data_IF_559618676442
#
_entry.id   IF_559618676442
#
_cell.length_a   1.000
_cell.length_b   1.000
_cell.length_c   1.000
_cell.angle_alpha   90.00
_cell.angle_beta   90.00
_cell.angle_gamma   90.00
#
_symmetry.space_group_name_H-M   'P 1'
#
loop_
_entity.id
_entity.type
_entity.pdbx_description
1 polymer ?
#
# COMPACT_ATOMS: atom_id res chain seq x y z
N UNK A 1 51.48 -8.26 -9.87
CA UNK A 1 50.36 -9.37 -9.02
C UNK A 1 49.26 -9.44 -9.39
N UNK A 2 48.69 -10.54 -8.95
CA UNK A 2 47.44 -11.26 -9.52
C UNK A 2 46.37 -10.14 -9.21
N UNK A 3 45.06 -10.59 -10.01
CA UNK A 3 43.85 -10.50 -10.06
C UNK A 3 43.16 -11.11 -8.75
N UNK A 4 42.64 -10.49 -7.55
CA UNK A 4 41.72 -11.27 -6.55
C UNK A 4 40.31 -11.27 -6.81
N UNK A 5 39.24 -12.20 -7.20
CA UNK A 5 38.15 -12.12 -7.45
C UNK A 5 37.10 -11.25 -6.49
N UNK A 6 36.12 -11.24 -6.56
CA UNK A 6 34.74 -10.57 -6.24
C UNK A 6 34.06 -11.74 -5.14
N UNK A 7 33.93 -11.98 -3.94
CA UNK A 7 33.24 -13.03 -3.25
C UNK A 7 31.88 -12.51 -4.27
N UNK A 8 31.05 -13.24 -4.46
CA UNK A 8 29.40 -13.27 -4.53
C UNK A 8 28.82 -13.82 -2.85
N UNK A 9 28.50 -12.90 -2.53
CA UNK A 9 27.45 -13.48 -1.57
C UNK A 9 25.85 -13.10 -1.94
N UNK A 10 25.31 -14.33 -2.56
CA UNK A 10 24.25 -14.50 -3.01
C UNK A 10 23.10 -14.52 -1.66
N UNK A 11 22.25 -13.35 -1.44
CA UNK A 11 21.28 -13.48 -0.91
C UNK A 11 20.07 -13.59 -1.94
N UNK A 12 19.67 -15.47 -1.95
CA UNK A 12 18.62 -15.65 -2.72
C UNK A 12 17.20 -14.79 -2.08
N UNK A 13 16.75 -13.50 -2.60
CA UNK A 13 15.68 -13.71 -2.21
C UNK A 13 14.46 -14.31 -2.51
N UNK A 14 14.01 -14.14 -1.04
CA UNK A 14 12.84 -15.31 -0.93
C UNK A 14 11.52 -14.79 -1.49
N UNK A 15 11.06 -14.30 -2.66
CA UNK A 15 10.49 -13.72 -3.63
C UNK A 15 10.60 -14.27 -4.81
N UNK A 16 11.20 -15.52 -5.15
CA UNK A 16 11.73 -15.86 -6.75
C UNK A 16 10.53 -17.14 -6.81
N UNK A 17 9.41 -17.25 -7.02
CA UNK A 17 8.37 -18.27 -7.15
C UNK A 17 7.73 -17.76 -8.32
N UNK A 18 8.92 -17.73 -9.44
CA UNK A 18 8.51 -17.93 -11.16
C UNK A 18 7.78 -16.81 -11.67
N UNK A 19 7.28 -15.83 -11.10
CA UNK A 19 6.44 -14.56 -11.58
C UNK A 19 6.84 -13.30 -11.07
N UNK A 20 7.17 -12.78 -12.22
CA UNK A 20 7.93 -11.45 -12.04
C UNK A 20 6.42 -10.42 -11.17
N UNK A 21 7.17 -10.05 -9.94
CA UNK A 21 6.10 -8.93 -9.35
C UNK A 21 5.82 -7.86 -9.88
N UNK A 22 4.98 -6.97 -10.05
CA UNK A 22 4.84 -5.69 -10.76
C UNK A 22 5.39 -5.36 -9.55
N UNK A 23 6.53 -4.33 -9.89
CA UNK A 23 6.93 -3.58 -8.61
C UNK A 23 6.02 -2.32 -8.89
N UNK A 24 6.16 -1.57 -10.10
CA UNK A 24 6.14 0.09 -9.94
C UNK A 24 4.87 -0.20 -11.23
N UNK A 25 3.36 0.92 -11.13
CA UNK A 25 2.60 1.15 -11.54
C UNK A 25 2.05 2.98 -11.74
N UNK A 26 2.04 2.93 -12.94
CA UNK A 26 1.95 4.80 -13.39
C UNK A 26 0.81 5.05 -13.38
N UNK A 27 0.26 5.97 -13.04
CA UNK A 27 -1.20 6.73 -12.92
C UNK A 27 -1.52 8.24 -13.76
N UNK A 28 -1.95 8.33 -14.67
CA UNK A 28 -1.90 9.50 -15.24
C UNK A 28 -3.31 10.45 -14.76
N UNK A 29 -2.83 11.42 -14.22
CA UNK A 29 -4.16 12.30 -13.44
C UNK A 29 -4.99 12.80 -14.10
N UNK A 30 -4.54 13.64 -15.31
CA UNK A 30 -5.66 13.95 -16.41
C UNK A 30 -6.73 13.26 -16.78
N UNK A 31 -6.70 11.84 -16.34
CA UNK A 31 -7.48 10.97 -17.04
C UNK A 31 -9.05 11.11 -15.52
N UNK A 32 -8.82 11.76 -14.59
CA UNK A 32 -9.45 11.92 -13.60
C UNK A 32 -9.86 12.99 -12.74
N UNK A 33 -10.92 13.56 -12.68
CA UNK A 33 -11.37 14.67 -11.86
C UNK A 33 -11.00 14.94 -10.75
N UNK A 34 -11.06 14.69 -9.62
CA UNK A 34 -10.68 14.64 -8.26
C UNK A 34 -9.99 13.47 -7.98
N UNK A 35 -8.66 13.47 -7.36
CA UNK A 35 -7.67 12.25 -7.10
C UNK A 35 -7.38 12.06 -5.77
N UNK A 36 -8.10 11.29 -4.45
CA UNK A 36 -7.78 11.04 -3.64
C UNK A 36 -7.30 10.00 -2.98
N UNK A 37 -6.16 9.86 -1.69
CA UNK A 37 -5.37 8.78 -1.38
C UNK A 37 -6.04 8.81 0.39
N UNK A 38 -5.65 7.48 0.32
CA UNK A 38 -6.59 6.93 1.66
C UNK A 38 -5.21 6.29 2.32
N UNK A 39 -5.39 6.30 3.47
CA UNK A 39 -4.74 5.46 4.36
C UNK A 39 -5.04 3.92 4.46
N UNK A 40 -4.70 3.34 5.85
CA UNK A 40 -4.98 1.67 5.63
C UNK A 40 -6.45 1.59 6.14
N UNK A 41 -6.98 0.85 5.80
CA UNK A 41 -8.68 0.44 5.02
C UNK A 41 -9.02 -0.50 6.36
N UNK A 42 -7.89 -2.11 6.42
CA UNK A 42 -7.87 -3.35 7.73
C UNK A 42 -9.47 -3.08 7.90
N UNK A 43 -10.09 -3.78 6.53
CA UNK A 43 -11.70 -3.86 6.90
C UNK A 43 -12.64 -2.91 7.13
N UNK A 44 -12.60 -1.76 7.04
CA UNK A 44 -13.17 -0.14 7.71
C UNK A 44 -13.79 0.13 6.39
N UNK A 45 -14.42 -0.69 5.68
CA UNK A 45 -15.16 -0.16 4.22
C UNK A 45 -16.66 0.99 4.36
N UNK A 46 -17.37 0.52 6.06
CA UNK A 46 -18.43 1.23 6.10
C UNK A 46 -17.86 2.89 6.36
N UNK A 47 -16.83 3.12 6.96
CA UNK A 47 -16.11 4.10 7.48
C UNK A 47 -15.97 4.81 6.23
N UNK A 48 -15.15 4.38 5.10
CA UNK A 48 -14.68 4.76 3.94
C UNK A 48 -15.65 5.06 3.17
N UNK A 49 -16.98 4.19 2.88
CA UNK A 49 -18.33 4.87 2.46
C UNK A 49 -18.35 5.78 2.76
N UNK A 50 -18.95 5.99 3.82
CA UNK A 50 -19.48 7.06 4.82
C UNK A 50 -18.35 8.70 4.56
N UNK A 51 -17.50 8.57 4.42
CA UNK A 51 -16.01 9.22 4.27
C UNK A 51 -16.24 10.05 2.60
N UNK A 52 -16.60 9.04 1.75
CA UNK A 52 -16.46 8.96 0.39
C UNK A 52 -17.91 9.87 0.04
N UNK A 53 -19.23 9.85 0.95
CA UNK A 53 -20.01 10.05 0.30
C UNK A 53 -20.20 11.77 1.01
N UNK A 54 -19.78 12.20 2.41
CA UNK A 54 -19.12 13.63 2.96
C UNK A 54 -18.47 14.22 1.45
N UNK A 55 -17.45 13.61 0.83
CA UNK A 55 -16.63 14.06 -0.20
C UNK A 55 -17.38 14.59 -1.68
N UNK A 56 -18.25 13.95 -1.72
CA UNK A 56 -19.47 13.77 -2.85
C UNK A 56 -18.87 13.27 -3.95
N UNK A 57 -18.03 12.00 -3.64
CA UNK A 57 -17.35 11.16 -4.40
C UNK A 57 -17.78 10.91 -6.00
N UNK A 58 -17.67 10.98 -6.98
CA UNK A 58 -18.09 10.41 -8.03
C UNK A 58 -16.92 9.24 -8.50
N UNK A 59 -17.78 8.12 -8.63
CA UNK A 59 -16.92 6.86 -8.85
C UNK A 59 -16.76 6.67 -10.72
N UNK A 60 -17.18 7.69 -10.94
CA UNK A 60 -17.24 7.73 -12.75
C UNK A 60 -16.35 8.31 -13.43
N UNK A 61 -15.42 9.51 -12.37
CA UNK A 61 -15.06 10.50 -12.80
C UNK A 61 -14.08 11.01 -11.61
N UNK A 62 -13.87 10.53 -10.40
CA UNK A 62 -13.20 10.40 -9.29
C UNK A 62 -11.97 9.27 -9.19
N UNK A 63 -10.93 9.14 -8.61
CA UNK A 63 -10.15 8.35 -8.17
C UNK A 63 -9.78 8.13 -6.99
N UNK A 64 -9.93 7.30 -6.37
CA UNK A 64 -9.62 6.46 -5.06
C UNK A 64 -8.09 5.92 -5.13
N UNK A 65 -7.01 6.32 -4.59
CA UNK A 65 -5.77 5.62 -4.33
C UNK A 65 -5.71 5.16 -2.66
N UNK A 66 -5.42 4.01 -2.53
CA UNK A 66 -4.90 3.44 -1.12
C UNK A 66 -3.52 3.29 -1.20
N UNK A 67 -2.95 2.95 0.25
CA UNK A 67 -1.59 2.61 0.83
C UNK A 67 -1.77 1.46 0.52
N UNK A 68 -2.70 0.74 0.95
CA UNK A 68 -2.78 -0.86 1.18
C UNK A 68 -3.29 -1.16 2.10
N UNK A 69 -3.20 -2.73 2.39
CA UNK A 69 -3.63 -2.71 3.98
C UNK A 69 -5.30 -2.99 4.18
N UNK A 70 -5.67 -3.42 2.96
CA UNK A 70 -7.15 -3.64 2.59
C UNK A 70 -7.85 -4.64 3.62
N UNK A 71 -7.18 -5.58 4.17
CA UNK A 71 -7.94 -6.64 4.71
C UNK A 71 -7.14 -6.59 6.28
N UNK A 72 -7.65 -7.85 6.87
CA UNK A 72 -7.33 -8.04 8.17
C UNK A 72 -7.78 -6.73 9.17
N UNK A 73 -7.91 -7.54 10.83
CA UNK A 73 -8.36 -6.72 11.59
C UNK A 73 -9.63 -6.14 11.88
N UNK A 74 -10.15 -5.20 11.15
CA UNK A 74 -11.49 -5.30 10.91
C UNK A 74 -12.81 -6.21 9.94
N UNK A 75 -13.76 -5.67 10.45
CA UNK A 75 -14.95 -6.25 10.18
C UNK A 75 -15.15 -6.96 8.49
N UNK A 76 -14.95 -6.13 7.54
CA UNK A 76 -15.38 -6.44 6.25
C UNK A 76 -14.23 -6.60 5.19
N UNK A 77 -13.02 -7.33 5.49
CA UNK A 77 -12.02 -7.61 4.77
C UNK A 77 -12.16 -8.18 3.34
N UNK A 78 -13.36 -9.32 3.29
CA UNK A 78 -13.58 -9.79 1.97
C UNK A 78 -14.22 -8.75 1.43
N UNK A 79 -15.07 -7.95 2.37
CA UNK A 79 -15.79 -6.14 1.46
C UNK A 79 -14.64 -5.23 0.52
N UNK A 80 -13.98 -5.20 1.68
CA UNK A 80 -13.00 -4.44 1.06
C UNK A 80 -12.03 -4.33 -0.14
N UNK A 81 -11.81 -5.85 0.02
CA UNK A 81 -10.98 -6.48 -1.09
C UNK A 81 -11.41 -6.59 -2.26
N UNK A 82 -12.82 -6.17 -2.62
CA UNK A 82 -14.23 -5.97 -3.48
C UNK A 82 -13.80 -4.94 -4.41
N UNK A 83 -13.50 -3.87 -3.28
CA UNK A 83 -12.60 -2.45 -3.98
C UNK A 83 -11.84 -2.53 -5.17
N UNK A 84 -10.82 -3.96 -5.43
CA UNK A 84 -9.71 -4.08 -6.51
C UNK A 84 -10.59 -4.53 -7.68
N UNK A 85 -12.07 -4.43 -7.67
CA UNK A 85 -13.04 -4.79 -8.76
C UNK A 85 -13.38 -3.30 -9.73
N UNK A 86 -13.50 -2.25 -8.45
CA UNK A 86 -13.63 -1.02 -9.25
C UNK A 86 -12.73 -0.17 -10.10
N UNK A 87 -13.10 0.66 -11.33
CA UNK A 87 -12.22 0.99 -11.78
C UNK A 87 -11.92 2.21 -11.61
N UNK A 88 -12.95 2.77 -10.07
CA UNK A 88 -12.49 4.26 -9.86
C UNK A 88 -11.27 3.89 -8.03
N UNK A 89 -10.93 2.70 -8.29
CA UNK A 89 -9.96 2.19 -7.19
C UNK A 89 -8.59 1.93 -7.48
N UNK A 90 -7.40 2.08 -6.84
CA UNK A 90 -6.13 1.64 -6.92
C UNK A 90 -5.65 1.35 -5.74
N UNK A 91 -4.97 0.57 -5.48
CA UNK A 91 -4.30 0.41 -4.41
C UNK A 91 -2.55 -0.36 -4.66
N UNK A 92 -1.65 0.50 -3.67
CA UNK A 92 -0.42 -0.54 -3.53
C UNK A 92 -0.80 -1.52 -2.77
N UNK A 93 -0.20 -2.77 -2.82
CA UNK A 93 0.09 -3.95 -2.07
C UNK A 93 0.37 -3.34 -0.06
N UNK A 94 0.01 -3.71 0.48
CA UNK A 94 0.30 -3.86 2.03
C UNK A 94 1.12 -5.04 2.68
N UNK A 95 1.65 -4.67 3.83
CA UNK A 95 2.26 -5.78 4.29
C UNK A 95 1.32 -7.40 4.70
N UNK A 96 -0.02 -6.87 5.08
CA UNK A 96 -0.98 -7.66 5.31
C UNK A 96 -1.72 -8.67 4.41
N UNK A 97 -1.81 -7.66 3.24
CA UNK A 97 -2.17 -8.33 1.66
C UNK A 97 -0.72 -9.80 1.33
N UNK A 98 0.37 -9.42 1.92
CA UNK A 98 1.76 -10.10 1.59
C UNK A 98 1.71 -10.99 2.22
N UNK A 99 1.63 -10.93 3.81
CA UNK A 99 1.38 -12.00 4.60
C UNK A 99 0.27 -13.18 4.03
N UNK A 100 -0.98 -12.41 3.62
CA UNK A 100 -1.89 -13.79 3.47
C UNK A 100 -1.69 -14.57 2.05
N UNK A 101 -1.08 -13.91 1.04
CA UNK A 101 -0.58 -14.16 -0.19
C UNK A 101 0.50 -15.09 0.20
N UNK A 102 1.60 -14.85 1.18
CA UNK A 102 2.35 -16.31 1.43
C UNK A 102 2.26 -17.30 2.40
N UNK A 103 1.06 -16.94 3.30
CA UNK A 103 0.28 -18.00 3.89
C UNK A 103 -0.52 -18.99 2.99
N UNK A 104 -1.70 -18.36 2.00
CA UNK A 104 -1.80 -19.34 0.81
C UNK A 104 -0.80 -19.84 0.30
N UNK A 105 0.27 -19.90 -0.20
CA UNK A 105 1.53 -20.21 -0.75
C UNK A 105 2.16 -21.28 -0.31
N UNK A 106 2.38 -20.97 1.11
CA UNK A 106 3.19 -21.84 1.68
C UNK A 106 2.19 -22.87 2.50
N UNK A 107 0.95 -22.71 2.93
CA UNK A 107 0.29 -23.46 3.49
C UNK A 107 0.30 -23.37 5.04
N UNK A 108 1.35 -22.20 5.62
CA UNK A 108 1.62 -21.76 7.05
C UNK A 108 0.81 -21.00 7.28
N UNK A 109 -0.41 -20.58 8.21
CA UNK A 109 -1.45 -19.94 8.49
C UNK A 109 -1.16 -19.07 9.83
N UNK A 110 -0.61 -19.21 10.21
CA UNK A 110 -0.05 -19.11 11.85
C UNK A 110 0.06 -17.53 11.80
N UNK A 111 1.62 -17.20 10.86
CA UNK A 111 1.87 -15.58 11.15
C UNK A 111 0.77 -15.04 10.92
N UNK A 112 -0.38 -15.18 9.70
CA UNK A 112 -1.20 -14.43 9.04
C UNK A 112 -2.25 -14.46 10.21
N UNK A 113 -2.55 -15.26 10.42
CA UNK A 113 -3.69 -15.54 11.69
C UNK A 113 -3.26 -14.55 13.32
N UNK A 114 -1.89 -14.83 13.50
CA UNK A 114 -1.38 -14.02 14.88
C UNK A 114 -1.81 -12.47 14.24
N UNK A 115 -1.60 -11.93 13.35
CA UNK A 115 -1.56 -10.41 12.47
C UNK A 115 -2.69 -10.52 12.09
N UNK A 116 -4.02 -10.91 12.31
CA UNK A 116 -5.88 -10.35 12.12
C UNK A 116 -6.39 -11.34 10.87
N UNK A 117 -5.59 -11.95 10.47
CA UNK A 117 -6.21 -13.10 9.09
C UNK A 117 -6.85 -14.13 9.92
N UNK A 118 -7.30 -13.84 10.90
CA UNK A 118 -8.45 -15.43 11.15
C UNK A 118 -9.93 -15.23 10.70
N UNK A 119 -9.84 -14.22 10.29
CA UNK A 119 -11.33 -14.19 9.56
C UNK A 119 -11.33 -15.05 8.02
N UNK A 120 -10.58 -15.02 7.96
CA UNK A 120 -10.12 -16.14 6.51
C UNK A 120 -10.64 -17.34 6.85
N UNK A 121 -9.49 -18.19 8.00
CA UNK A 121 -9.69 -19.40 8.68
C UNK A 121 -11.32 -19.57 8.99
N UNK A 122 -11.95 -18.72 9.78
CA UNK A 122 -13.58 -18.77 9.99
C UNK A 122 -14.17 -18.74 9.18
N UNK A 123 -13.68 -18.09 7.38
CA UNK A 123 -14.65 -18.26 6.40
C UNK A 123 -14.96 -19.90 6.05
N UNK A 124 -16.21 -20.38 5.49
CA UNK A 124 -16.82 -21.20 4.88
C UNK A 124 -15.71 -21.48 3.83
N UNK A 125 -15.88 -22.80 3.23
CA UNK A 125 -15.26 -23.46 2.08
C UNK A 125 -15.78 -22.35 0.42
N UNK A 126 -17.01 -22.47 0.65
CA UNK A 126 -17.45 -21.42 -0.44
C UNK A 126 -17.11 -20.09 -0.40
N UNK A 127 -17.24 -18.91 0.69
CA UNK A 127 -17.12 -17.91 0.63
C UNK A 127 -15.35 -17.78 0.55
N UNK A 128 -14.41 -18.77 0.83
CA UNK A 128 -13.02 -18.86 0.18
C UNK A 128 -13.02 -19.13 -1.23
N UNK A 129 -13.54 -19.72 -1.69
CA UNK A 129 -13.81 -19.88 -3.74
C UNK A 129 -13.86 -18.74 -3.95
N UNK A 130 -15.26 -17.68 -3.17
CA UNK A 130 -15.40 -16.57 -3.91
C UNK A 130 -14.16 -15.36 -3.63
N UNK A 131 -13.80 -15.50 -2.48
CA UNK A 131 -12.39 -14.68 -2.29
C UNK A 131 -11.34 -15.55 -3.04
N UNK A 132 -11.29 -16.45 -3.68
CA UNK A 132 -10.06 -16.65 -4.60
C UNK A 132 -9.44 -15.55 -5.48
N UNK A 133 -10.40 -15.47 -6.43
CA UNK A 133 -10.64 -14.53 -7.65
C UNK A 133 -10.00 -12.59 -6.96
N UNK A 134 -9.96 -12.28 -5.94
CA UNK A 134 -9.64 -11.20 -5.41
C UNK A 134 -8.58 -11.36 -4.83
N UNK A 135 -7.96 -12.67 -4.26
CA UNK A 135 -5.95 -12.58 -3.77
C UNK A 135 -6.03 -13.22 -5.12
N UNK A 136 -5.74 -13.12 -6.19
CA UNK A 136 -5.27 -12.89 -7.15
C UNK A 136 -5.19 -11.74 -8.04
N UNK A 137 -5.93 -10.80 -7.30
CA UNK A 137 -5.57 -9.49 -7.52
C UNK A 137 -4.94 -8.80 -6.77
N UNK A 138 -4.65 -9.09 -5.37
CA UNK A 138 -3.38 -8.54 -4.50
C UNK A 138 -2.61 -9.21 -4.80
N UNK A 139 -1.99 -10.44 -5.52
CA UNK A 139 -0.76 -10.70 -6.47
C UNK A 139 -0.41 -10.24 -7.61
N UNK A 140 -1.42 -9.27 -8.10
CA UNK A 140 -1.10 -8.17 -9.46
C UNK A 140 -0.68 -6.57 -8.97
N UNK A 141 -1.34 -6.17 -7.74
CA UNK A 141 -1.06 -4.86 -7.22
C UNK A 141 0.13 -4.94 -7.10
N UNK A 142 0.43 -3.45 -7.61
CA UNK A 142 1.88 -2.66 -7.89
C UNK A 142 1.99 -2.89 -6.27
N UNK A 143 3.76 -2.51 -6.12
CA UNK A 143 4.12 -1.99 -4.73
C UNK A 143 4.48 -0.63 -4.33
N UNK A 144 4.31 0.00 -5.67
CA UNK A 144 4.51 1.16 -5.65
C UNK A 144 3.66 2.17 -7.08
N UNK A 145 3.02 2.93 -6.50
CA UNK A 145 2.29 3.88 -7.70
C UNK A 145 3.04 5.71 -7.87
N UNK A 146 3.33 5.39 -9.29
CA UNK A 146 3.81 6.97 -9.42
C UNK A 146 2.31 7.31 -10.16
N UNK A 147 1.95 8.88 -9.40
CA UNK A 147 0.64 9.71 -9.66
C UNK A 147 1.50 10.66 -10.18
N UNK A 148 1.31 10.92 -11.59
CA UNK A 148 1.68 12.54 -12.39
C UNK A 148 0.34 13.45 -12.07
N UNK A 149 -0.09 14.31 -10.83
CA UNK A 149 -1.66 14.99 -10.79
C UNK A 149 -0.88 16.59 -11.31
N UNK A 150 -1.35 17.11 -12.17
CA UNK A 150 -0.80 18.14 -12.48
C UNK A 150 0.48 18.21 -12.98
N UNK A 151 1.64 19.37 -12.33
CA UNK A 151 3.04 19.57 -12.58
C UNK A 151 3.77 18.16 -11.49
N UNK A 152 2.82 17.97 -10.79
CA UNK A 152 3.92 16.88 -9.55
C UNK A 152 3.52 15.94 -9.49
N UNK A 153 4.33 15.04 -8.86
CA UNK A 153 4.68 13.51 -8.88
C UNK A 153 4.51 13.04 -7.96
N UNK A 154 3.58 12.36 -7.02
CA UNK A 154 3.26 11.53 -6.09
C UNK A 154 4.02 10.23 -6.13
N UNK A 155 4.63 9.55 -5.28
CA UNK A 155 4.97 8.55 -5.02
C UNK A 155 4.13 7.78 -3.98
N UNK A 156 3.54 6.72 -4.16
CA UNK A 156 2.55 6.32 -3.20
C UNK A 156 3.32 4.49 -3.10
N UNK A 157 3.75 4.19 -1.40
CA UNK A 157 4.01 2.83 -1.47
C UNK A 157 3.17 2.72 -0.27
N UNK A 158 3.55 1.34 0.70
CA UNK A 158 3.05 1.05 1.45
C UNK A 158 3.97 1.39 2.92
N UNK A 159 4.95 0.97 3.24
CA UNK A 159 5.53 1.82 4.27
C UNK A 159 6.52 2.22 3.84
N UNK A 160 7.56 2.51 2.76
CA UNK A 160 8.95 3.27 2.57
C UNK A 160 9.59 3.31 0.80
N UNK A 161 9.87 4.12 0.90
CA UNK A 161 10.83 4.25 -0.43
C UNK A 161 12.09 4.07 -0.26
N UNK A 162 12.90 2.88 -0.09
CA UNK A 162 13.79 2.18 0.29
C UNK A 162 15.23 3.07 -0.43
N UNK A 163 14.81 4.10 -0.65
CA UNK A 163 16.27 4.87 -1.17
C UNK A 163 16.39 6.38 -1.21
N UNK A 164 17.54 7.01 -1.60
CA UNK A 164 17.40 8.39 -1.49
C UNK A 164 16.92 8.78 -2.59
N UNK A 165 17.10 8.55 -4.17
CA UNK A 165 15.97 9.51 -4.58
C UNK A 165 15.42 8.19 -5.65
N UNK A 166 14.11 8.51 -5.56
CA UNK A 166 13.34 8.03 -6.74
C UNK A 166 13.75 7.93 -8.24
N UNK A 167 13.33 6.99 -8.87
CA UNK A 167 13.45 6.75 -10.37
C UNK A 167 12.56 5.63 -11.27
N UNK A 168 11.96 5.91 -12.14
CA UNK A 168 11.34 5.17 -12.53
C UNK A 168 11.62 3.66 -12.56
N UNK A 169 11.04 2.45 -12.47
CA UNK A 169 11.17 0.98 -12.07
C UNK A 169 12.44 1.06 -11.65
N UNK A 170 13.23 1.43 -10.98
CA UNK A 170 15.03 1.44 -9.95
C UNK A 170 14.06 0.40 -9.60
N UNK A 171 15.06 -0.79 -9.59
CA UNK A 171 15.19 -2.06 -8.17
C UNK A 171 14.94 -1.47 -6.75
N UNK A 172 13.96 -1.90 -5.99
CA UNK A 172 14.09 -1.69 -4.61
C UNK A 172 13.78 -3.25 -3.72
N UNK A 173 14.42 -3.03 -2.24
CA UNK A 173 14.07 -4.15 -1.36
C UNK A 173 12.52 -4.33 -0.92
N UNK A 174 11.82 -5.15 -1.47
CA UNK A 174 10.35 -5.14 -1.55
C UNK A 174 10.05 -5.52 0.29
N UNK A 175 10.76 -6.00 0.96
CA UNK A 175 10.71 -6.11 2.03
C UNK A 175 10.71 -4.47 3.04
N UNK A 176 11.35 -3.78 2.41
CA UNK A 176 11.72 -2.34 3.18
C UNK A 176 10.14 -1.86 2.53
N UNK A 177 9.95 -2.03 1.50
CA UNK A 177 8.80 -1.30 0.76
C UNK A 177 7.23 -1.62 1.71
N UNK A 178 7.82 -2.91 2.09
CA UNK A 178 6.10 -3.60 2.80
C UNK A 178 6.24 -3.08 4.10
N UNK A 179 7.76 -3.28 4.86
CA UNK A 179 7.37 -2.96 6.18
C UNK A 179 8.47 -2.18 7.37
N UNK A 180 9.11 -1.38 6.30
CA UNK A 180 10.36 -0.56 7.02
C UNK A 180 9.46 0.38 7.79
N UNK A 181 9.70 0.70 8.86
CA UNK A 181 9.51 1.18 10.03
C UNK A 181 10.36 2.46 10.29
N UNK A 182 11.85 2.52 9.73
CA UNK A 182 13.23 3.03 10.16
C UNK A 182 12.77 4.45 10.10
N UNK A 183 12.78 5.27 8.96
CA UNK A 183 12.46 6.23 8.20
C UNK A 183 11.37 6.54 9.32
N UNK A 184 10.44 6.46 9.66
CA UNK A 184 9.38 7.37 10.46
C UNK A 184 10.01 7.51 11.77
N UNK A 185 10.98 6.62 12.27
CA UNK A 185 11.64 7.13 13.38
C UNK A 185 12.36 7.57 13.42
N UNK A 186 13.68 7.58 12.38
CA UNK A 186 14.51 8.50 12.24
C UNK A 186 13.64 10.00 12.59
N UNK A 187 12.55 10.67 11.67
CA UNK A 187 11.98 11.77 11.55
C UNK A 187 11.20 12.29 13.12
N UNK A 188 10.86 10.95 13.89
CA UNK A 188 9.89 11.06 14.93
C UNK A 188 11.59 11.67 16.27
N UNK A 189 12.82 10.85 16.08
CA UNK A 189 14.32 11.57 16.19
C UNK A 189 14.62 12.55 16.25
N UNK A 190 14.17 13.71 15.17
CA UNK A 190 14.27 14.99 14.65
C UNK A 190 15.41 14.94 13.79
N UNK A 191 15.27 13.44 12.89
CA UNK A 191 16.66 13.36 11.74
C UNK A 191 15.51 13.48 10.25
N UNK A 192 15.96 13.94 9.82
CA UNK A 192 15.27 14.78 8.45
C UNK A 192 16.36 14.25 7.13
N UNK A 193 15.04 14.17 5.64
CA UNK A 193 16.04 14.16 4.72
C UNK A 193 14.98 14.23 3.57
N UNK A 194 14.61 14.43 2.63
CA UNK A 194 13.51 14.40 1.53
C UNK A 194 14.54 13.27 0.88
N UNK A 195 13.67 12.79 0.14
CA UNK A 195 13.58 11.58 -1.13
C UNK A 195 13.37 12.31 -1.94
N UNK A 196 14.64 12.36 -3.33
CA UNK A 196 14.69 13.03 -4.48
C UNK A 196 13.92 12.37 -5.32
N UNK A 197 13.85 13.27 -6.51
CA UNK A 197 13.31 12.41 -7.65
C UNK A 197 11.92 12.69 -7.73
N UNK A 198 10.52 12.83 -6.89
CA UNK A 198 9.29 13.30 -7.02
C UNK A 198 9.09 14.45 -5.84
N UNK A 199 7.82 15.05 -5.94
CA UNK A 199 7.54 15.98 -5.43
C UNK A 199 7.03 15.56 -3.86
N UNK A 200 6.01 14.40 -3.82
CA UNK A 200 5.74 13.65 -2.93
C UNK A 200 5.56 12.28 -2.90
N UNK A 201 5.63 11.64 -1.22
CA UNK A 201 5.68 10.44 -0.68
C UNK A 201 4.92 9.91 0.02
N UNK A 202 3.96 8.96 -0.30
CA UNK A 202 2.85 8.84 0.48
C UNK A 202 2.74 7.32 1.32
N UNK A 203 2.82 7.24 2.53
CA UNK A 203 3.16 6.07 3.04
C UNK A 203 1.68 5.56 4.60
N UNK A 204 1.52 4.58 4.47
CA UNK A 204 0.61 4.11 5.52
C UNK A 204 1.35 3.26 6.73
N UNK A 205 1.06 1.93 7.44
CA UNK A 205 1.93 0.91 7.77
C UNK A 205 2.27 1.10 8.97
N UNK A 206 2.14 2.39 9.67
CA UNK A 206 2.59 2.62 11.09
C UNK A 206 1.40 3.36 11.31
N UNK A 207 0.39 3.30 12.48
CA UNK A 207 -0.50 3.91 12.77
C UNK A 207 -0.23 5.10 14.02
N UNK A 208 -0.08 6.24 13.09
CA UNK A 208 -0.13 7.54 13.99
C UNK A 208 -1.54 8.41 14.65
N UNK A 209 -1.19 8.63 15.82
CA UNK A 209 -2.79 9.73 16.30
C UNK A 209 -2.99 10.59 15.56
N UNK A 210 -2.28 10.96 14.51
CA UNK A 210 -2.57 12.45 13.25
C UNK A 210 -1.86 12.09 12.04
N UNK A 211 -1.96 12.75 11.14
CA UNK A 211 -1.24 12.50 9.82
C UNK A 211 -0.02 13.53 10.33
N UNK A 212 0.59 12.91 9.83
CA UNK A 212 2.44 13.33 9.79
C UNK A 212 3.42 13.25 8.98
N UNK A 213 3.77 15.13 8.73
CA UNK A 213 4.37 14.69 7.95
C UNK A 213 6.19 15.43 7.93
N UNK A 214 7.47 15.22 7.38
CA UNK A 214 8.49 15.41 7.62
C UNK A 214 9.09 15.74 5.80
N UNK A 215 9.72 16.31 5.55
CA UNK A 215 9.98 17.08 4.23
C UNK A 215 8.75 16.69 3.18
N UNK A 216 9.46 15.94 2.38
CA UNK A 216 8.24 15.24 1.09
C UNK A 216 7.69 14.01 1.68
N UNK A 217 7.92 13.49 2.46
CA UNK A 217 7.18 11.94 3.07
C UNK A 217 6.25 12.29 4.08
N UNK A 218 4.94 12.03 3.81
CA UNK A 218 3.63 12.15 4.28
C UNK A 218 3.06 10.52 4.77
N UNK A 219 2.53 10.53 6.02
CA UNK A 219 1.96 9.24 6.98
C UNK A 219 0.92 9.64 7.04
N UNK A 220 0.22 8.87 6.61
CA UNK A 220 -1.40 9.18 6.26
C UNK A 220 -2.12 7.72 7.24
N UNK A 221 -1.58 6.73 7.96
CA UNK A 221 -2.18 5.67 8.78
C UNK A 221 -2.39 6.46 10.18
N UNK A 222 -3.91 6.97 10.07
CA UNK A 222 -4.17 7.38 11.54
C UNK A 222 -5.28 6.34 12.05
N UNK A 223 -4.89 4.80 12.04
CA UNK A 223 -5.38 3.84 13.07
C UNK A 223 -6.61 3.94 12.87
N UNK A 224 -7.38 4.03 12.04
CA UNK A 224 -8.70 3.89 11.49
C UNK A 224 -9.99 2.69 12.08
N UNK A 225 -9.21 1.65 12.15
CA UNK A 225 -9.55 0.04 12.93
C UNK A 225 -9.29 0.09 14.15
N UNK A 226 -8.71 1.13 14.54
CA UNK A 226 -8.33 1.51 16.26
C UNK A 226 -8.94 2.55 16.68
N UNK A 227 -10.20 2.78 16.16
CA UNK A 227 -10.91 4.17 16.60
C UNK A 227 -10.35 5.34 16.24
N UNK A 228 -9.18 5.05 15.56
CA UNK A 228 -8.76 6.98 15.11
C UNK A 228 -9.65 7.10 13.68
N UNK A 229 -9.00 7.89 13.09
CA UNK A 229 -9.42 8.73 12.39
C UNK A 229 -9.25 7.82 10.90
N UNK A 230 -10.04 7.56 9.67
CA UNK A 230 -9.70 7.38 8.46
C UNK A 230 -9.33 8.37 7.55
N UNK A 231 -7.69 8.57 7.65
CA UNK A 231 -7.28 9.78 6.22
C UNK A 231 -7.81 10.13 5.33
N UNK A 232 -8.17 11.11 4.55
CA UNK A 232 -8.14 11.06 2.73
C UNK A 232 -7.39 12.28 2.82
N UNK A 233 -6.70 12.38 1.94
CA UNK A 233 -6.46 13.13 1.36
C UNK A 233 -6.38 13.78 -0.19
N UNK A 234 -6.68 15.14 -0.58
CA UNK A 234 -7.02 15.10 -1.93
C UNK A 234 -5.91 15.65 -2.28
N UNK A 235 -5.42 14.70 -3.61
CA UNK A 235 -4.21 15.22 -4.36
C UNK A 235 -4.78 15.98 -5.40
N UNK A 236 -5.59 15.92 -5.95
CA UNK A 236 -5.66 16.67 -7.15
C UNK A 236 -7.57 17.13 -7.12
N UNK A 237 -7.76 18.33 -7.67
CA UNK A 237 -8.97 18.77 -7.80
C UNK A 237 -8.97 19.61 -8.58
N UNK A 238 -10.29 19.06 -9.50
CA UNK A 238 -10.82 19.83 -10.68
C UNK A 238 -11.37 21.66 -10.11
N UNK A 239 -10.72 22.40 -10.81
CA UNK A 239 -10.83 23.52 -10.47
C UNK A 239 -12.11 23.90 -11.14
#
# INVERSE_FOLDING_TARGET
MKCVSGRRTGEISRYNCGRRINIYQHLDGSLWRNIWLVGDLHGCLALLAAKLRLLRFDPYQDLLISVGDLIDRGPQSAATLGLLDRRWFRAVRGNHEQMALEAQESGKMALWMLNGGLWYQESSSEARRQMAPLFARCRRLPLIIELRAGSQTHVIAHADYPAACYRWQQPVDVTQVLWNRQRLTEHLAGRHGAIGGADHFWFGHTPLRQRYDSDNQHYIDTGAVFGGELTLVQLQQAG
#
